data_IF_822451010782
#
_entry.id   IF_822451010782
#
_cell.length_a   1.000
_cell.length_b   1.000
_cell.length_c   1.000
_cell.angle_alpha   90.00
_cell.angle_beta   90.00
_cell.angle_gamma   90.00
#
_symmetry.space_group_name_H-M   'P 1'
#
loop_
_entity.id
_entity.type
_entity.pdbx_description
1 polymer ?
#
# COMPACT_ATOMS: atom_id res chain seq x y z
N UNK A 1 1.94 -16.96 7.59
CA UNK A 1 2.65 -15.43 7.10
C UNK A 1 2.58 -14.36 7.28
N UNK A 2 3.81 -13.29 7.80
CA UNK A 2 3.32 -11.65 7.76
C UNK A 2 3.91 -11.09 6.39
N UNK A 3 3.91 -10.05 5.97
CA UNK A 3 4.60 -9.60 4.61
C UNK A 3 4.16 -8.33 5.44
N UNK A 4 5.70 -7.61 4.96
CA UNK A 4 5.51 -5.91 4.86
C UNK A 4 5.79 -5.51 3.46
N UNK A 5 5.39 -4.63 3.31
CA UNK A 5 5.06 -3.67 1.83
C UNK A 5 5.00 -2.42 2.09
N UNK A 6 6.69 -1.93 1.41
CA UNK A 6 6.80 -0.15 1.24
C UNK A 6 5.44 0.11 1.17
N UNK A 7 4.79 0.05 0.57
CA UNK A 7 3.69 0.85 -0.37
C UNK A 7 2.37 -0.15 -0.91
N UNK A 8 1.47 0.26 -1.21
CA UNK A 8 -0.05 -0.25 -2.31
C UNK A 8 0.72 -0.49 -3.45
N UNK A 9 0.42 -1.77 -3.61
CA UNK A 9 1.38 -2.70 -5.19
C UNK A 9 2.31 -3.48 -4.80
N UNK A 10 3.48 -3.53 -4.34
CA UNK A 10 4.33 -4.11 -4.03
C UNK A 10 4.27 -5.61 -3.37
N UNK A 11 2.99 -5.82 -2.56
CA UNK A 11 2.50 -7.25 -2.46
C UNK A 11 2.25 -7.84 -3.67
N UNK A 12 1.75 -7.00 -4.62
CA UNK A 12 0.86 -7.82 -5.86
C UNK A 12 2.34 -7.59 -6.56
N UNK A 13 3.07 -6.81 -6.84
CA UNK A 13 4.31 -6.55 -8.16
C UNK A 13 5.45 -8.15 -7.75
N UNK A 14 5.85 -7.63 -6.66
CA UNK A 14 7.16 -8.33 -5.43
C UNK A 14 6.85 -10.04 -5.47
N UNK A 15 5.06 -10.15 -4.37
CA UNK A 15 4.76 -11.41 -3.78
C UNK A 15 3.41 -11.78 -4.39
N UNK A 16 2.66 -11.54 -5.27
CA UNK A 16 2.13 -12.28 -5.84
C UNK A 16 1.56 -13.77 -5.56
N UNK A 17 2.64 -14.88 -6.78
CA UNK A 17 3.09 -15.91 -6.15
C UNK A 17 2.96 -16.76 -5.01
N UNK A 18 3.65 -16.28 -4.27
CA UNK A 18 3.85 -16.61 -2.83
C UNK A 18 2.61 -16.32 -2.22
N UNK A 19 1.95 -14.96 -2.37
CA UNK A 19 0.47 -14.60 -1.42
C UNK A 19 -0.39 -16.16 -2.07
N UNK A 20 -0.31 -16.34 -3.29
CA UNK A 20 -1.21 -17.32 -4.36
C UNK A 20 -0.97 -18.70 -3.41
N UNK A 21 0.30 -18.86 -3.64
CA UNK A 21 0.62 -20.52 -2.56
C UNK A 21 0.19 -20.41 -0.96
N UNK A 22 0.30 -19.28 -0.37
CA UNK A 22 0.27 -19.39 0.96
C UNK A 22 -1.90 -19.39 1.32
N UNK A 23 -2.56 -18.64 0.05
CA UNK A 23 -3.67 -18.77 0.11
C UNK A 23 -4.14 -20.59 -0.38
N UNK A 24 -3.73 -20.98 -1.18
CA UNK A 24 -3.76 -22.30 -1.43
C UNK A 24 -3.89 -23.15 -0.28
N UNK A 25 -2.79 -23.41 0.14
CA UNK A 25 -2.76 -23.90 1.12
C UNK A 25 -3.33 -22.97 2.64
N UNK A 26 -4.58 -22.56 2.69
CA UNK A 26 -5.02 -22.11 3.78
C UNK A 26 -4.45 -21.11 4.79
N UNK A 27 -3.31 -21.28 4.15
CA UNK A 27 -2.39 -20.41 5.65
C UNK A 27 -2.60 -19.15 6.34
N UNK A 28 -2.91 -18.61 7.69
CA UNK A 28 -3.31 -16.92 7.92
C UNK A 28 -2.26 -16.21 7.38
N UNK A 29 -2.53 -15.60 6.56
CA UNK A 29 -1.48 -14.02 5.84
C UNK A 29 -2.13 -12.78 6.46
N UNK A 30 -1.09 -11.60 6.54
CA UNK A 30 -1.12 -10.48 7.13
C UNK A 30 -0.32 -9.72 6.58
N UNK A 31 -0.80 -8.46 5.39
CA UNK A 31 -0.09 -7.25 4.43
C UNK A 31 0.15 -6.60 5.44
N UNK A 32 0.86 -5.87 6.10
CA UNK A 32 1.56 -5.14 6.92
C UNK A 32 2.19 -3.37 5.93
N UNK A 33 1.54 -2.74 5.28
CA UNK A 33 1.41 -1.36 4.54
C UNK A 33 2.31 -0.68 5.35
N UNK A 34 3.78 -0.66 4.84
CA UNK A 34 4.31 0.87 5.85
C UNK A 34 3.64 2.14 5.47
N UNK A 35 3.47 2.20 4.10
CA UNK A 35 3.23 3.75 3.66
C UNK A 35 1.55 3.46 3.13
N UNK A 36 1.27 4.96 2.44
CA UNK A 36 0.11 4.57 1.95
C UNK A 36 0.71 5.08 0.26
N UNK A 37 1.53 5.59 0.15
CA UNK A 37 2.53 5.67 -1.16
C UNK A 37 1.63 6.94 -1.56
N UNK A 38 1.58 7.98 -0.77
CA UNK A 38 1.05 9.20 -0.94
C UNK A 38 1.60 10.34 -1.86
N UNK A 39 3.20 10.63 -1.26
CA UNK A 39 4.02 11.62 -2.02
C UNK A 39 4.70 10.58 -3.30
N UNK A 40 3.80 10.14 -3.99
CA UNK A 40 4.54 10.23 -5.46
C UNK A 40 3.14 10.80 -6.61
N UNK A 41 3.81 12.33 -7.17
CA UNK A 41 3.35 13.26 -7.35
C UNK A 41 2.65 12.72 -9.06
N UNK A 42 3.71 11.99 -9.57
CA UNK A 42 3.30 11.76 -11.39
C UNK A 42 1.57 10.92 -11.57
N UNK A 43 1.77 9.87 -10.86
CA UNK A 43 0.26 9.33 -11.13
C UNK A 43 -0.74 10.00 -10.73
N UNK A 44 -0.83 10.81 -9.56
CA UNK A 44 -1.64 12.13 -8.95
C UNK A 44 -2.10 12.07 -10.01
N UNK A 45 -1.07 13.84 -10.84
CA UNK A 45 -0.99 14.85 -11.72
C UNK A 45 -1.72 13.99 -12.66
N UNK A 46 -1.59 12.90 -13.19
CA UNK A 46 -2.09 12.41 -14.35
C UNK A 46 -3.90 12.45 -13.62
N UNK A 47 -3.96 11.91 -13.11
CA UNK A 47 -5.65 11.05 -13.15
C UNK A 47 -6.40 11.70 -12.35
N UNK A 48 -5.54 13.25 -11.84
CA UNK A 48 -6.26 14.52 -11.04
C UNK A 48 -6.33 15.62 -12.12
N UNK A 49 -5.81 15.44 -13.31
CA UNK A 49 -5.53 16.69 -14.19
C UNK A 49 -5.09 17.75 -13.46
N UNK A 50 -4.06 17.60 -12.44
CA UNK A 50 -3.96 18.73 -11.31
C UNK A 50 -2.38 18.64 -11.18
N UNK A 51 -1.90 20.05 -11.90
CA UNK A 51 -0.02 20.48 -12.03
C UNK A 51 0.59 20.49 -10.08
N UNK A 52 -0.48 21.25 -8.96
CA UNK A 52 -0.34 21.68 -7.83
C UNK A 52 -1.16 20.90 -6.92
N UNK A 53 -0.54 19.98 -6.25
CA UNK A 53 -0.87 19.06 -5.19
C UNK A 53 -0.73 19.39 -3.92
N UNK A 54 -1.39 19.27 -2.90
CA UNK A 54 -1.33 19.91 -1.99
C UNK A 54 -1.69 19.20 -0.76
N UNK A 55 -1.90 18.81 0.53
CA UNK A 55 -1.55 18.15 0.93
C UNK A 55 -2.74 17.33 1.60
N UNK A 56 -4.11 17.87 0.89
CA UNK A 56 -5.22 17.27 1.06
C UNK A 56 -5.43 16.69 -0.21
N UNK A 57 -4.61 17.19 -1.25
CA UNK A 57 -5.27 15.92 -2.73
C UNK A 57 -3.99 14.50 -2.53
N UNK A 58 -3.09 15.15 -1.42
CA UNK A 58 -2.06 13.49 -0.93
C UNK A 58 -2.70 12.91 -0.15
N UNK A 59 -3.77 13.08 0.68
CA UNK A 59 -4.38 12.43 1.63
C UNK A 59 -5.65 11.33 0.72
N UNK A 60 -5.98 12.54 -0.16
CA UNK A 60 -6.62 11.72 -1.03
C UNK A 60 -6.74 10.52 -2.05
N UNK A 61 -5.29 10.51 -2.31
CA UNK A 61 -4.44 9.70 -2.92
C UNK A 61 -4.01 8.90 -2.38
N UNK A 62 -3.52 8.76 -1.33
CA UNK A 62 -3.40 7.82 -0.28
C UNK A 62 -4.68 6.81 -0.01
N UNK A 63 -6.08 6.98 0.55
CA UNK A 63 -7.25 6.84 0.48
C UNK A 63 -7.62 5.98 -0.78
N UNK A 64 -7.25 6.48 -2.18
CA UNK A 64 -7.52 5.67 -3.05
C UNK A 64 -6.58 4.44 -3.09
N UNK A 65 -5.17 4.53 -3.23
CA UNK A 65 -4.62 3.31 -3.24
C UNK A 65 -4.61 2.89 -1.96
N UNK A 66 -5.03 2.99 -0.78
CA UNK A 66 -5.67 1.74 0.17
C UNK A 66 -6.52 1.45 -0.18
N UNK A 67 -7.74 1.74 -0.95
CA UNK A 67 -8.97 0.80 -2.01
C UNK A 67 -8.44 -0.18 -2.93
N UNK A 68 -7.45 0.30 -3.66
CA UNK A 68 -6.87 -0.43 -4.52
C UNK A 68 -6.15 -1.82 -4.12
N UNK A 69 -4.94 -1.59 -2.86
CA UNK A 69 -4.83 -2.47 -2.22
C UNK A 69 -5.25 -3.44 -1.49
N UNK A 70 -6.92 -2.94 -0.88
CA UNK A 70 -7.44 -4.22 -0.54
C UNK A 70 -8.99 -4.82 -1.50
N UNK A 71 -8.66 -3.81 -3.07
CA UNK A 71 -9.31 -4.70 -4.12
C UNK A 71 -8.06 -5.56 -4.64
N UNK A 72 -6.82 -5.55 -4.70
CA UNK A 72 -5.71 -6.41 -5.08
C UNK A 72 -5.77 -7.75 -4.18
N UNK A 73 -6.06 -7.38 -3.11
CA UNK A 73 -5.95 -8.52 -1.74
C UNK A 73 -7.18 -9.66 -2.05
N UNK A 74 -7.95 -8.87 -2.41
CA UNK A 74 -9.31 -9.41 -3.04
C UNK A 74 -9.49 -10.61 -3.92
N UNK A 75 -8.60 -10.10 -4.84
CA UNK A 75 -8.16 -11.15 -6.30
C UNK A 75 -7.18 -11.74 -5.86
N UNK A 76 -6.07 -11.71 -5.03
CA UNK A 76 -5.40 -12.76 -4.40
C UNK A 76 -6.38 -13.83 -3.73
N UNK A 77 -7.15 -13.48 -3.38
CA UNK A 77 -8.34 -14.41 -2.36
C UNK A 77 -8.31 -14.05 -1.11
N UNK A 78 -7.88 -13.54 -0.57
CA UNK A 78 -7.98 -12.34 0.79
C UNK A 78 -8.59 -11.81 1.25
N UNK A 79 -9.04 -11.82 2.62
CA UNK A 79 -9.74 -10.81 2.75
C UNK A 79 -9.77 -9.63 3.25
N UNK A 80 -10.19 -8.36 3.27
CA UNK A 80 -9.52 -7.32 3.63
C UNK A 80 -9.20 -7.06 5.37
N UNK A 81 -10.04 -8.07 5.82
CA UNK A 81 -9.03 -7.78 7.25
C UNK A 81 -7.69 -8.63 7.20
N UNK A 82 -6.88 -8.91 6.31
CA UNK A 82 -5.58 -9.50 6.64
C UNK A 82 -4.86 -8.11 6.30
N UNK A 83 -4.85 -6.84 5.66
CA UNK A 83 -4.64 -5.73 5.33
C UNK A 83 -4.05 -4.98 6.56
N UNK A 84 -3.09 -4.46 7.04
CA UNK A 84 -2.85 -3.62 8.22
C UNK A 84 -2.17 -2.20 7.46
N UNK A 85 -2.80 -1.14 7.40
CA UNK A 85 -2.32 0.18 7.12
C UNK A 85 -1.47 0.85 8.40
N UNK A 86 -0.31 1.17 8.79
CA UNK A 86 0.64 1.21 9.56
C UNK A 86 0.58 3.15 9.09
N UNK A 87 0.56 3.75 7.90
CA UNK A 87 0.30 5.17 7.59
C UNK A 87 1.31 5.97 7.80
N UNK A 88 2.74 5.35 7.87
CA UNK A 88 3.73 6.34 7.98
C UNK A 88 4.10 7.27 6.58
N UNK A 89 4.67 8.16 6.95
CA UNK A 89 4.73 9.47 6.09
C UNK A 89 5.68 8.81 4.75
N UNK A 90 5.38 8.86 3.38
CA UNK A 90 5.53 8.33 2.54
C UNK A 90 7.39 9.04 1.67
N UNK A 91 8.44 8.85 2.15
CA UNK A 91 9.54 9.28 1.85
C UNK A 91 10.38 9.56 2.43
N UNK A 92 9.51 9.74 4.13
CA UNK A 92 10.33 10.24 5.28
C UNK A 92 10.96 9.24 6.39
N UNK A 93 10.76 7.82 6.01
CA UNK A 93 10.77 6.60 6.84
C UNK A 93 12.82 6.61 7.62
N UNK A 94 13.18 6.92 6.77
CA UNK A 94 14.33 7.28 6.66
C UNK A 94 14.73 8.45 7.46
N UNK A 95 13.88 9.67 7.51
CA UNK A 95 13.94 10.70 8.56
C UNK A 95 13.44 10.53 9.55
N UNK A 96 12.64 9.73 10.16
CA UNK A 96 12.36 9.48 10.85
C UNK A 96 13.05 8.32 12.22
N UNK A 97 13.63 7.61 11.21
CA UNK A 97 14.50 6.66 12.15
C UNK A 97 15.98 7.49 12.85
N UNK A 98 16.08 8.71 12.11
CA UNK A 98 17.04 9.06 12.34
C UNK A 98 16.89 10.37 13.93
N UNK A 99 15.84 10.60 13.42
CA UNK A 99 15.14 11.94 14.65
C UNK A 99 14.23 11.16 16.06
N UNK A 100 14.53 9.98 16.01
CA UNK A 100 14.31 8.62 17.17
C UNK A 100 15.05 8.26 18.09
#
# INVERSE_FOLDING_TARGET
MLLFAPHPDDESLGCSILLQRAVRARAMIRVVYVTDGDDNPWPQRVLECKWRLNGTDRRRWGRLRRKEALAALRVLGMHGSAARFLGLPDQKLSAMLMCG
#
